data_IF_423319690557
#
_entry.id   IF_423319690557
#
_cell.length_a   1.000
_cell.length_b   1.000
_cell.length_c   1.000
_cell.angle_alpha   90.00
_cell.angle_beta   90.00
_cell.angle_gamma   90.00
#
_symmetry.space_group_name_H-M   'P 1'
#
loop_
_entity.id
_entity.type
_entity.pdbx_description
1 polymer ?
#
# COMPACT_ATOMS: atom_id res chain seq x y z
N UNK A 1 -13.12 -0.44 -4.96
CA UNK A 1 -11.78 0.33 -5.32
C UNK A 1 -11.34 1.56 -5.31
N UNK A 2 -10.17 2.04 -4.33
CA UNK A 2 -10.16 3.84 -4.33
C UNK A 2 -8.93 3.68 -5.58
N UNK A 3 -9.09 4.56 -6.69
CA UNK A 3 -8.42 4.66 -7.22
C UNK A 3 -8.59 6.66 -7.84
N UNK A 4 -7.42 7.07 -8.28
CA UNK A 4 -7.30 8.39 -8.60
C UNK A 4 -7.01 8.72 -9.86
N UNK A 5 -7.77 8.94 -11.11
CA UNK A 5 -7.41 8.35 -12.25
C UNK A 5 -7.19 9.41 -13.28
N UNK A 6 -7.75 10.57 -12.51
CA UNK A 6 -7.84 11.99 -13.46
C UNK A 6 -7.21 13.01 -12.85
N UNK A 7 -5.88 13.06 -11.57
CA UNK A 7 -5.85 14.22 -10.56
C UNK A 7 -4.27 14.54 -10.36
N UNK A 8 -3.66 15.03 -10.76
CA UNK A 8 -2.15 15.92 -11.60
C UNK A 8 -1.76 15.51 -9.92
N UNK A 9 -1.85 15.19 -8.64
CA UNK A 9 -1.30 14.34 -7.74
C UNK A 9 -2.62 14.26 -6.54
N UNK A 10 -3.03 12.61 -6.62
CA UNK A 10 -3.29 11.78 -5.54
C UNK A 10 -3.62 12.81 -3.94
N UNK A 11 -2.05 12.77 -3.57
CA UNK A 11 -2.27 13.49 -2.44
C UNK A 11 -2.45 14.76 -2.10
N UNK A 12 -2.89 15.64 -2.88
CA UNK A 12 -3.26 16.81 -3.08
C UNK A 12 -4.76 16.97 -2.88
N UNK A 13 -4.91 16.17 -4.04
CA UNK A 13 -6.71 15.69 -3.76
C UNK A 13 -7.44 15.19 -2.43
N UNK A 14 -6.62 14.51 -1.84
CA UNK A 14 -7.10 13.43 -0.88
C UNK A 14 -6.86 14.58 0.45
N UNK A 15 -5.79 15.83 0.25
CA UNK A 15 -5.79 16.73 1.46
C UNK A 15 -6.96 17.56 1.00
N UNK A 16 -7.21 17.76 -0.32
CA UNK A 16 -8.48 18.86 -0.75
C UNK A 16 -10.19 18.08 0.07
N UNK A 17 -10.31 17.15 -0.25
CA UNK A 17 -11.56 16.28 -0.22
C UNK A 17 -11.49 15.62 1.78
N UNK A 18 -12.66 16.19 1.84
CA UNK A 18 -12.95 15.03 3.06
C UNK A 18 -13.13 13.96 2.90
N UNK A 19 -12.24 12.96 2.75
CA UNK A 19 -11.85 11.34 2.50
C UNK A 19 -12.03 10.79 3.85
N UNK A 20 -13.35 10.40 4.03
CA UNK A 20 -13.57 9.70 5.57
C UNK A 20 -14.09 8.39 5.49
N UNK A 21 -13.24 7.97 5.74
CA UNK A 21 -13.65 6.19 6.12
C UNK A 21 -13.75 5.89 7.73
N UNK A 22 -14.50 6.44 8.36
CA UNK A 22 -14.55 6.10 9.78
C UNK A 22 -15.85 5.32 9.68
N UNK A 23 -17.01 5.70 8.81
CA UNK A 23 -18.22 4.85 8.56
C UNK A 23 -17.73 3.09 8.06
N UNK A 24 -16.56 2.82 7.68
CA UNK A 24 -16.02 1.47 7.39
C UNK A 24 -15.36 1.11 8.51
N UNK A 25 -16.44 0.74 9.45
CA UNK A 25 -15.71 0.24 10.81
C UNK A 25 -16.26 -1.30 10.69
N UNK A 26 -16.99 -2.05 9.42
CA UNK A 26 -16.85 -3.30 9.13
C UNK A 26 -15.56 -4.23 8.21
N UNK A 27 -14.84 -3.00 7.64
CA UNK A 27 -13.79 -3.46 7.34
C UNK A 27 -12.81 -4.57 6.99
N UNK A 28 -12.55 -5.77 6.59
CA UNK A 28 -11.73 -6.84 6.71
C UNK A 28 -10.36 -6.76 5.66
N UNK A 29 -10.64 -6.38 4.90
CA UNK A 29 -9.68 -6.69 3.83
C UNK A 29 -9.74 -5.35 2.89
N UNK A 30 -8.35 -4.52 2.69
CA UNK A 30 -8.36 -3.62 1.95
C UNK A 30 -7.34 -3.58 1.13
N UNK A 31 -8.04 -4.00 -0.35
CA UNK A 31 -6.90 -4.01 -1.92
C UNK A 31 -6.33 -2.65 -1.93
N UNK A 32 -5.31 -1.87 -2.18
CA UNK A 32 -4.79 -0.70 -2.66
C UNK A 32 -4.36 -1.09 -4.05
N UNK A 33 -4.81 -0.56 -5.69
CA UNK A 33 -4.00 -0.82 -6.43
C UNK A 33 -3.22 0.84 -6.95
N UNK A 34 -2.03 -0.15 -7.44
CA UNK A 34 -1.01 1.46 -7.74
C UNK A 34 -0.41 1.08 -9.24
N UNK A 35 -2.03 1.33 -10.21
CA UNK A 35 -1.55 1.20 -11.55
C UNK A 35 -1.30 2.54 -11.82
N UNK A 36 -0.24 2.57 -12.64
CA UNK A 36 -0.63 3.50 -13.81
C UNK A 36 -1.33 3.48 -14.80
N UNK A 37 -2.17 4.55 -14.96
CA UNK A 37 -2.98 4.25 -16.73
C UNK A 37 -2.04 4.98 -17.86
N UNK A 38 -1.50 5.25 -17.43
CA UNK A 38 -0.62 6.02 -19.15
C UNK A 38 0.83 6.39 -18.71
N UNK A 39 1.35 6.01 -20.07
CA UNK A 39 2.83 6.56 -20.14
C UNK A 39 3.26 7.89 -20.31
N UNK A 40 2.91 8.28 -18.95
CA UNK A 40 3.58 9.87 -18.28
C UNK A 40 4.79 9.32 -17.74
N UNK A 41 6.07 10.14 -18.38
CA UNK A 41 6.85 10.12 -17.34
C UNK A 41 6.98 11.09 -15.98
N UNK A 42 5.59 11.48 -15.41
CA UNK A 42 5.62 11.72 -14.33
C UNK A 42 5.27 10.39 -13.25
N UNK A 43 6.08 10.59 -12.16
CA UNK A 43 5.59 9.52 -11.09
C UNK A 43 5.22 9.90 -9.75
N UNK A 44 4.28 9.87 -9.84
CA UNK A 44 3.25 10.96 -8.87
C UNK A 44 3.66 10.27 -7.07
N UNK A 45 4.28 10.58 -6.31
CA UNK A 45 4.22 10.18 -5.20
C UNK A 45 3.39 9.45 -4.73
N UNK A 46 3.47 7.92 -3.98
CA UNK A 46 2.76 6.98 -3.28
C UNK A 46 2.40 7.62 -1.93
N UNK A 47 2.77 8.97 -1.45
CA UNK A 47 2.52 9.23 -0.25
C UNK A 47 0.47 9.32 0.08
N UNK A 48 -0.09 9.10 -0.80
CA UNK A 48 -1.43 9.40 -0.80
C UNK A 48 -2.13 7.44 -0.24
N UNK A 49 -0.77 6.96 -0.03
CA UNK A 49 -1.47 5.52 0.59
C UNK A 49 -1.50 5.37 2.19
N UNK A 50 -0.55 6.43 2.80
CA UNK A 50 -0.56 6.86 4.01
C UNK A 50 -1.49 8.00 4.50
N UNK A 51 -1.65 8.24 3.62
CA UNK A 51 -3.23 9.37 3.77
C UNK A 51 -4.10 8.71 4.02
N UNK A 52 -4.46 7.61 2.74
CA UNK A 52 -5.86 6.81 2.95
C UNK A 52 -5.81 5.58 4.54
N UNK A 53 -4.45 5.07 4.64
CA UNK A 53 -4.39 4.23 5.70
C UNK A 53 -4.53 5.06 7.53
N UNK A 54 -4.27 6.30 7.05
CA UNK A 54 -4.32 6.80 7.92
C UNK A 54 -6.16 7.36 8.09
N UNK A 55 -6.66 7.49 7.22
CA UNK A 55 -7.97 7.18 7.83
C UNK A 55 -8.97 6.28 7.74
N UNK A 56 -8.58 5.19 7.95
CA UNK A 56 -9.09 3.60 8.05
C UNK A 56 -9.28 3.21 9.57
N UNK A 57 -10.25 3.45 10.11
CA UNK A 57 -10.69 2.82 11.68
C UNK A 57 -11.55 2.09 11.43
N UNK A 58 -11.05 0.59 11.16
CA UNK A 58 -11.78 -0.46 11.16
C UNK A 58 -10.75 -1.32 12.07
N UNK A 59 -11.97 -1.29 13.41
CA UNK A 59 -11.05 -2.73 14.13
C UNK A 59 -10.93 -4.09 13.58
N UNK A 60 -11.56 -3.92 12.63
CA UNK A 60 -12.08 -5.51 12.30
C UNK A 60 -10.72 -6.23 10.77
N UNK A 61 -9.92 -4.69 10.44
CA UNK A 61 -9.21 -4.89 9.48
C UNK A 61 -8.37 -6.27 9.99
N UNK A 62 -7.74 -7.03 9.24
CA UNK A 62 -7.23 -7.98 9.02
C UNK A 62 -6.20 -8.47 7.87
N UNK A 63 -6.36 -8.20 7.06
CA UNK A 63 -5.78 -8.00 5.63
C UNK A 63 -5.47 -6.56 4.83
N UNK A 64 -4.66 -6.23 4.60
CA UNK A 64 -4.06 -4.98 3.73
C UNK A 64 -3.41 -5.89 1.90
N UNK A 65 -3.60 -5.52 0.87
CA UNK A 65 -2.93 -6.21 -0.27
C UNK A 65 -2.50 -4.98 -1.01
N UNK A 66 -1.26 -4.35 -1.41
CA UNK A 66 -0.64 -3.63 -1.73
C UNK A 66 -0.06 -4.13 -3.42
N UNK A 67 -1.15 -3.94 -4.38
CA UNK A 67 -0.93 -4.28 -5.68
C UNK A 67 -0.09 -3.12 -5.97
N UNK A 68 1.42 -3.33 -6.76
CA UNK A 68 1.97 -2.12 -7.02
C UNK A 68 3.02 -2.74 -8.14
N UNK A 69 3.63 -2.09 -9.18
CA UNK A 69 5.07 -2.39 -9.96
C UNK A 69 5.83 -2.38 -9.46
N UNK A 70 6.68 -2.97 -9.81
CA UNK A 70 8.27 -3.25 -9.30
C UNK A 70 9.11 -2.52 -9.19
N UNK A 71 8.75 -1.15 -10.20
CA UNK A 71 9.40 -0.37 -10.76
C UNK A 71 9.11 1.52 -9.61
N UNK A 72 8.09 0.99 -9.01
CA UNK A 72 7.40 1.80 -8.03
C UNK A 72 7.45 1.84 -6.73
N UNK A 73 8.01 0.37 -6.09
CA UNK A 73 8.25 0.03 -4.93
C UNK A 73 8.93 1.21 -3.75
N UNK A 74 10.07 1.76 -4.71
CA UNK A 74 10.85 2.43 -4.27
C UNK A 74 10.53 3.82 -4.26
N UNK A 75 9.24 4.48 -5.11
CA UNK A 75 8.05 5.57 -4.50
C UNK A 75 7.53 5.30 -3.36
N UNK A 76 7.39 3.96 -2.56
CA UNK A 76 6.71 3.58 -1.39
C UNK A 76 7.30 4.16 -0.06
N UNK A 77 6.75 4.62 0.37
CA UNK A 77 7.23 5.24 2.03
C UNK A 77 6.82 3.47 2.85
N UNK A 78 8.24 2.91 2.80
CA UNK A 78 7.67 1.68 3.80
C UNK A 78 7.75 1.98 5.11
N UNK A 79 9.02 3.19 5.33
CA UNK A 79 9.02 3.61 6.78
C UNK A 79 7.75 4.52 7.24
N UNK A 80 6.99 4.89 6.61
CA UNK A 80 5.96 5.64 6.69
C UNK A 80 4.76 4.62 7.39
N UNK A 81 4.95 3.62 6.33
CA UNK A 81 3.83 2.23 6.46
C UNK A 81 3.88 1.77 7.52
N UNK A 82 5.02 1.17 8.03
CA UNK A 82 5.62 0.53 9.03
C UNK A 82 5.39 1.37 10.37
N UNK A 83 5.55 2.57 10.42
CA UNK A 83 4.86 3.46 11.58
C UNK A 83 3.34 3.29 11.83
N UNK A 84 2.63 3.92 10.55
CA UNK A 84 1.27 3.55 10.71
C UNK A 84 0.71 2.44 11.07
N UNK A 85 1.19 1.48 10.27
CA UNK A 85 0.73 -0.09 10.88
C UNK A 85 0.96 -0.56 12.08
N UNK A 86 2.10 -0.39 12.95
CA UNK A 86 1.90 -0.64 14.25
C UNK A 86 0.84 -0.03 15.42
N UNK A 87 0.20 1.13 14.92
CA UNK A 87 -0.50 1.63 15.11
C UNK A 87 -1.74 0.71 16.16
N UNK A 88 -1.95 1.11 16.77
CA UNK A 88 -3.05 0.01 17.80
C UNK A 88 -4.43 -0.38 17.51
N UNK A 89 -4.74 1.07 16.37
CA UNK A 89 -5.96 0.26 15.37
C UNK A 89 -5.58 -0.87 14.56
N UNK A 90 -4.40 -0.73 14.22
CA UNK A 90 -4.57 -2.32 13.01
C UNK A 90 -3.79 -3.74 13.89
N UNK A 91 -4.49 -3.29 15.40
CA UNK A 91 -4.03 -5.04 16.08
C UNK A 91 -4.53 -6.14 15.36
N UNK A 92 -5.87 -5.89 14.60
CA UNK A 92 -6.33 -7.50 13.98
C UNK A 92 -5.76 -7.75 13.20
N UNK A 93 -5.04 -7.00 12.36
CA UNK A 93 -4.01 -6.58 10.95
C UNK A 93 -3.48 -8.46 10.97
N UNK A 94 -3.75 -9.47 10.14
CA UNK A 94 -2.79 -10.61 10.02
C UNK A 94 -1.67 -10.61 8.87
N UNK A 95 -2.23 -9.96 8.01
CA UNK A 95 -1.71 -10.48 6.68
C UNK A 95 -0.94 -8.70 5.99
N UNK A 96 -0.24 -8.67 5.61
CA UNK A 96 -0.10 -7.46 4.42
C UNK A 96 0.76 -7.87 3.60
N UNK A 97 -0.22 -8.33 2.28
CA UNK A 97 0.62 -8.62 0.79
C UNK A 97 0.95 -7.94 0.19
N UNK A 98 2.24 -7.65 -0.69
CA UNK A 98 2.30 -7.19 -1.79
C UNK A 98 2.97 -7.82 -2.62
N UNK A 99 1.87 -7.55 -3.74
CA UNK A 99 1.32 -7.98 -5.11
C UNK A 99 2.08 -7.52 -6.16
N UNK A 100 3.16 -7.63 -6.43
CA UNK A 100 4.53 -7.20 -6.79
C UNK A 100 4.17 -7.26 -8.64
N UNK A 101 3.50 -6.38 -9.67
CA UNK A 101 3.60 -6.48 -10.52
C UNK A 101 5.14 -6.65 -11.58
N UNK A 102 5.42 -7.98 -11.98
CA UNK A 102 6.61 -7.96 -12.95
C UNK A 102 6.44 -7.44 -14.13
N UNK A 103 7.71 -6.84 -14.12
CA UNK A 103 7.83 -6.61 -15.65
C UNK A 103 9.20 -7.34 -15.98
N UNK A 104 9.61 -8.43 -17.66
CA UNK A 104 10.49 -9.12 -17.96
C UNK A 104 11.38 -9.10 -17.56
N UNK A 105 11.82 -10.16 -16.74
CA UNK A 105 13.55 -9.70 -16.55
C UNK A 105 13.60 -9.33 -14.79
N UNK A 106 13.01 -8.87 -14.03
CA UNK A 106 12.88 -8.68 -12.38
C UNK A 106 12.44 -9.84 -11.78
N UNK A 107 13.46 -10.02 -10.76
CA UNK A 107 13.36 -11.29 -9.43
C UNK A 107 12.83 -10.36 -8.26
N UNK A 108 11.81 -11.51 -7.99
CA UNK A 108 10.82 -11.06 -6.38
C UNK A 108 11.77 -10.61 -5.28
N UNK A 109 12.85 -11.64 -5.56
CA UNK A 109 13.85 -11.92 -4.13
C UNK A 109 14.36 -10.61 -3.56
N UNK A 110 15.21 -9.81 -4.51
CA UNK A 110 15.30 -8.42 -4.66
C UNK A 110 14.48 -6.88 -4.15
N UNK A 111 13.16 -7.10 -4.18
CA UNK A 111 12.21 -6.23 -3.87
C UNK A 111 11.53 -7.10 -2.76
N UNK A 112 11.36 -8.16 -2.74
CA UNK A 112 11.38 -8.89 -0.87
C UNK A 112 12.00 -8.81 0.54
N UNK A 113 13.33 -8.58 -0.01
CA UNK A 113 14.41 -8.25 0.84
C UNK A 113 14.57 -6.96 1.07
N UNK A 114 13.73 -5.95 -0.38
CA UNK A 114 14.08 -4.56 -0.07
C UNK A 114 12.38 -4.41 1.21
N UNK A 115 11.24 -4.76 0.78
CA UNK A 115 10.41 -4.79 1.95
C UNK A 115 10.46 -5.24 3.34
N UNK A 116 11.12 -6.78 3.88
CA UNK A 116 11.60 -6.87 4.80
C UNK A 116 12.41 -6.16 5.49
N UNK A 117 13.41 -5.39 4.45
CA UNK A 117 14.51 -4.57 5.70
C UNK A 117 13.89 -3.66 6.49
N UNK A 118 12.77 -2.68 5.52
CA UNK A 118 12.11 -1.61 5.94
C UNK A 118 10.93 -1.97 6.99
N UNK A 119 10.42 -2.93 6.61
CA UNK A 119 9.23 -3.14 7.66
C UNK A 119 9.34 -4.61 8.58
N UNK A 120 10.48 -4.49 9.30
CA UNK A 120 11.52 -5.46 10.00
C UNK A 120 10.28 -5.55 11.26
N UNK A 121 9.68 -4.67 12.13
CA UNK A 121 8.42 -5.16 12.69
C UNK A 121 7.72 -5.91 12.87
N UNK A 122 7.26 -5.51 11.44
CA UNK A 122 6.26 -6.74 10.49
C UNK A 122 6.22 -7.60 9.95
N UNK A 123 7.69 -8.13 9.57
CA UNK A 123 8.36 -8.95 9.11
C UNK A 123 8.91 -10.24 10.64
N UNK A 124 9.36 -9.52 11.62
CA UNK A 124 9.12 -10.17 12.45
C UNK A 124 8.05 -11.22 13.03
N UNK A 125 6.89 -10.09 12.75
CA UNK A 125 4.85 -10.69 13.08
C UNK A 125 4.78 -12.10 12.46
N UNK A 126 5.60 -12.19 11.27
CA UNK A 126 5.36 -12.77 9.84
C UNK A 126 4.42 -12.40 9.40
N UNK A 127 4.23 -11.30 9.16
CA UNK A 127 2.43 -10.98 8.47
C UNK A 127 2.96 -10.46 7.02
N UNK A 128 4.22 -10.17 6.39
CA UNK A 128 4.31 -9.88 5.61
C UNK A 128 3.99 -11.24 3.95
N UNK A 129 3.68 -11.03 3.30
CA UNK A 129 3.58 -11.83 2.10
C UNK A 129 3.62 -11.18 0.85
N UNK A 130 4.21 -12.15 0.00
CA UNK A 130 4.76 -11.57 -1.60
C UNK A 130 3.67 -12.57 -2.22
N UNK A 131 3.39 -11.85 -3.34
CA UNK A 131 2.85 -12.11 -4.14
C UNK A 131 3.81 -11.56 -5.96
N UNK A 132 3.91 -12.51 -6.91
CA UNK A 132 4.05 -11.86 -8.21
C UNK A 132 2.91 -11.94 -9.11
N UNK A 133 2.22 -11.08 -9.91
CA UNK A 133 1.45 -10.77 -10.96
C UNK A 133 1.82 -11.09 -12.09
N UNK A 134 1.79 -11.53 -13.26
CA UNK A 134 2.13 -11.13 -14.66
C UNK A 134 0.37 -10.56 -15.29
N UNK A 135 1.08 -9.43 -15.90
CA UNK A 135 -0.43 -8.53 -16.56
C UNK A 135 -0.04 -8.75 -17.86
#
# INVERSE_FOLDING_TARGET
>A
MIGFQETRDPTDVLHTMHFDLSRCAGLRSLRISCSPLHHSSYRPSLSWILIILSKVNSPFLQEITFSIRHSDLCALNLEGLEVILSHARFKALKRITFDIEQVKDCTIDISEAYVRKRMCAHDTRGILCFKSSFY
#
